data_IF_011316526128
#
_entry.id   IF_011316526128
#
_cell.length_a   1.000
_cell.length_b   1.000
_cell.length_c   1.000
_cell.angle_alpha   90.00
_cell.angle_beta   90.00
_cell.angle_gamma   90.00
#
_symmetry.space_group_name_H-M   'P 1'
#
loop_
_entity.id
_entity.type
_entity.pdbx_description
1 polymer ?
#
# COMPACT_ATOMS: atom_id res chain seq x y z
N UNK A 1 36.18 3.91 -23.13
CA UNK A 1 36.55 4.28 -22.09
C UNK A 1 35.55 5.00 -21.37
N UNK A 2 35.13 6.19 -22.03
CA UNK A 2 34.26 7.46 -21.83
C UNK A 2 33.10 6.65 -21.35
N UNK A 3 32.92 5.72 -22.17
CA UNK A 3 30.76 5.03 -21.88
C UNK A 3 30.93 4.49 -20.33
N UNK A 4 32.02 3.90 -19.38
CA UNK A 4 32.09 3.46 -18.67
C UNK A 4 32.17 4.47 -17.52
N UNK A 5 32.90 5.41 -17.77
CA UNK A 5 32.97 6.59 -16.81
C UNK A 5 31.65 7.40 -16.51
N UNK A 6 31.08 7.45 -17.29
CA UNK A 6 30.13 8.56 -17.64
C UNK A 6 28.92 6.93 -16.83
N UNK A 7 28.88 5.90 -17.33
CA UNK A 7 27.94 5.19 -16.62
C UNK A 7 27.98 5.29 -14.67
N UNK A 8 29.60 5.59 -14.46
CA UNK A 8 30.11 5.22 -12.83
C UNK A 8 29.60 6.65 -12.49
N UNK A 9 29.36 8.09 -13.00
CA UNK A 9 28.85 9.50 -12.55
C UNK A 9 28.01 9.19 -12.56
N UNK A 10 26.59 8.57 -13.30
CA UNK A 10 25.32 8.18 -13.25
C UNK A 10 25.17 7.45 -11.48
N UNK A 11 25.87 6.77 -12.08
CA UNK A 11 25.35 5.58 -10.46
C UNK A 11 25.48 6.48 -9.01
N UNK A 12 26.39 7.20 -9.52
CA UNK A 12 26.99 7.72 -7.88
C UNK A 12 26.09 8.99 -7.47
N UNK A 13 25.43 9.28 -8.47
CA UNK A 13 24.50 10.75 -8.89
C UNK A 13 23.40 10.20 -7.82
N UNK A 14 22.92 8.89 -8.65
CA UNK A 14 21.88 8.47 -8.11
C UNK A 14 21.36 7.80 -6.81
N UNK A 15 22.99 7.27 -6.23
CA UNK A 15 23.45 7.18 -4.99
C UNK A 15 23.39 8.44 -4.24
N UNK A 16 23.78 9.26 -4.28
CA UNK A 16 23.82 10.58 -3.47
C UNK A 16 22.53 11.38 -2.91
N UNK A 17 21.48 11.31 -4.34
CA UNK A 17 20.03 11.37 -4.50
C UNK A 17 19.35 10.73 -3.75
N UNK A 18 19.76 9.30 -3.38
CA UNK A 18 18.83 8.67 -2.72
C UNK A 18 19.07 8.80 -1.08
N UNK A 19 20.28 8.84 -0.95
CA UNK A 19 21.19 8.99 0.21
C UNK A 19 20.82 10.53 1.22
N UNK A 20 20.58 11.50 0.43
CA UNK A 20 20.02 12.73 0.43
C UNK A 20 18.22 12.02 0.79
N UNK A 21 17.93 11.78 -0.01
CA UNK A 21 16.39 11.30 0.50
C UNK A 21 16.14 10.22 1.70
N UNK A 22 17.02 9.56 2.26
CA UNK A 22 17.17 9.01 3.03
C UNK A 22 17.18 10.09 4.07
N UNK A 23 18.18 10.81 4.20
CA UNK A 23 18.46 12.16 5.25
C UNK A 23 17.24 12.83 5.44
N UNK A 24 16.19 13.06 4.72
CA UNK A 24 15.35 13.79 4.44
C UNK A 24 14.23 13.44 5.24
N UNK A 25 13.91 11.98 4.95
CA UNK A 25 12.82 10.86 5.70
C UNK A 25 13.02 10.89 7.24
N UNK A 26 14.56 10.63 7.55
CA UNK A 26 14.68 10.58 8.79
C UNK A 26 14.48 12.13 9.91
N UNK A 27 14.99 13.30 8.94
CA UNK A 27 14.06 13.98 9.59
C UNK A 27 12.76 14.31 9.75
N UNK A 28 12.01 14.08 9.29
CA UNK A 28 10.25 13.90 9.76
C UNK A 28 9.87 12.54 10.68
N UNK A 29 10.86 11.71 10.49
CA UNK A 29 11.33 10.38 11.50
C UNK A 29 11.30 10.90 12.77
N UNK A 30 12.08 12.31 13.24
CA UNK A 30 12.32 13.03 14.48
C UNK A 30 11.66 13.55 14.68
N UNK A 31 10.77 14.54 13.81
CA UNK A 31 9.80 15.68 14.36
C UNK A 31 8.77 14.21 15.03
N UNK A 32 8.15 15.44 16.18
CA UNK A 32 6.54 14.41 16.66
C UNK A 32 5.50 14.90 16.30
N UNK A 33 5.36 13.34 14.83
CA UNK A 33 4.42 13.42 14.57
C UNK A 33 2.98 13.11 15.27
N UNK A 34 2.15 13.83 15.19
CA UNK A 34 0.81 12.74 15.36
C UNK A 34 0.38 11.26 15.16
N UNK A 35 0.67 10.85 15.94
CA UNK A 35 0.49 8.93 15.88
C UNK A 35 -0.43 8.98 15.35
N UNK A 36 -1.25 8.57 14.18
CA UNK A 36 -2.63 8.16 13.61
C UNK A 36 -3.32 6.82 14.35
N UNK A 37 -4.57 6.88 14.50
CA UNK A 37 -5.07 5.59 15.32
C UNK A 37 -4.73 4.53 14.63
N UNK A 38 -4.96 4.40 13.24
CA UNK A 38 -4.79 3.47 12.93
C UNK A 38 -3.41 3.05 12.54
N UNK A 39 -2.15 3.30 13.24
CA UNK A 39 -1.14 3.05 13.16
C UNK A 39 -1.00 2.05 14.88
N UNK A 40 -1.84 2.61 15.58
CA UNK A 40 -2.22 1.40 16.86
C UNK A 40 -2.77 0.38 16.56
N UNK A 41 -4.01 0.59 15.50
CA UNK A 41 -4.23 -0.55 14.98
C UNK A 41 -3.78 -1.53 14.73
N UNK A 42 -2.87 -1.46 13.51
CA UNK A 42 -1.97 -2.38 12.77
C UNK A 42 -0.95 -2.95 13.95
N UNK A 43 -0.69 -2.15 14.95
CA UNK A 43 0.54 -2.20 15.53
C UNK A 43 -0.13 -3.59 16.57
N UNK A 44 -1.44 -3.38 16.99
CA UNK A 44 -2.14 -4.35 17.72
C UNK A 44 -2.47 -5.89 17.24
N UNK A 45 -2.70 -5.78 15.74
CA UNK A 45 -2.75 -6.68 15.06
C UNK A 45 -1.96 -7.53 15.14
N UNK A 46 -0.67 -7.25 14.80
CA UNK A 46 0.62 -7.41 14.44
C UNK A 46 1.14 -8.51 15.64
N UNK A 47 0.76 -7.78 16.78
CA UNK A 47 1.08 -7.73 18.19
C UNK A 47 0.52 -9.33 18.64
N UNK A 48 -0.67 -9.49 18.31
CA UNK A 48 -1.55 -10.36 19.33
C UNK A 48 -1.82 -11.86 17.56
N UNK A 49 -1.24 -11.13 16.73
CA UNK A 49 -1.07 -12.29 15.82
C UNK A 49 -0.10 -13.22 16.11
N UNK A 50 0.80 -12.54 16.21
CA UNK A 50 2.80 -13.27 16.24
C UNK A 50 2.64 -13.41 17.23
N UNK A 51 2.16 -13.25 18.33
CA UNK A 51 2.97 -13.50 19.85
C UNK A 51 1.12 -14.88 20.60
N UNK A 52 0.20 -14.21 20.13
CA UNK A 52 -1.17 -15.47 20.49
C UNK A 52 -1.71 -16.05 19.39
N UNK A 53 -0.98 -15.85 18.11
CA UNK A 53 -1.78 -16.68 16.82
C UNK A 53 -3.01 -16.08 16.33
N UNK A 54 -3.75 -15.14 17.50
CA UNK A 54 -5.12 -14.71 17.05
C UNK A 54 -4.73 -13.42 16.10
N UNK A 55 -5.91 -13.04 14.89
CA UNK A 55 -5.58 -12.06 14.39
C UNK A 55 -6.50 -11.49 15.24
N UNK A 56 -6.70 -10.39 15.90
CA UNK A 56 -7.91 -9.56 16.47
C UNK A 56 -7.12 -8.73 17.26
N UNK A 57 -8.14 -8.09 17.96
CA UNK A 57 -8.69 -6.62 18.93
C UNK A 57 -8.63 -7.48 20.79
N UNK A 58 -7.64 -7.45 21.59
CA UNK A 58 -8.02 -7.23 22.92
C UNK A 58 -9.27 -6.36 23.39
N UNK A 59 -10.36 -7.23 24.05
CA UNK A 59 -11.28 -6.84 24.19
C UNK A 59 -12.09 -7.51 25.45
N UNK A 60 -12.18 -7.15 26.45
CA UNK A 60 -13.00 -7.78 27.61
C UNK A 60 -12.10 -8.50 28.22
N UNK A 61 -10.75 -8.63 28.28
CA UNK A 61 -10.19 -9.77 28.66
C UNK A 61 -9.55 -11.25 27.82
N UNK A 62 -10.11 -10.88 26.80
CA UNK A 62 -9.80 -11.72 25.48
C UNK A 62 -9.33 -11.14 24.12
N UNK A 63 -8.81 -11.92 23.02
CA UNK A 63 -8.62 -11.12 21.68
C UNK A 63 -9.61 -11.90 21.04
N UNK A 64 -10.63 -10.96 20.40
CA UNK A 64 -11.48 -11.35 19.76
C UNK A 64 -11.08 -11.36 18.45
N UNK A 65 -11.61 -12.02 17.23
CA UNK A 65 -10.55 -11.77 16.03
C UNK A 65 -11.56 -11.19 15.03
N UNK A 66 -10.67 -10.66 14.11
CA UNK A 66 -11.45 -9.44 13.09
C UNK A 66 -10.96 -9.87 11.87
N UNK A 67 -11.69 -9.15 10.90
CA UNK A 67 -11.16 -9.27 9.51
C UNK A 67 -11.10 -7.84 8.67
N UNK A 68 -11.42 -6.58 9.79
CA UNK A 68 -11.42 -5.18 9.12
C UNK A 68 -10.86 -4.72 8.81
N UNK A 69 -9.45 -5.47 9.11
CA UNK A 69 -8.41 -4.85 8.24
C UNK A 69 -7.34 -5.84 7.52
N UNK A 70 -6.88 -5.65 6.15
CA UNK A 70 -5.88 -6.68 5.63
C UNK A 70 -4.35 -7.06 6.04
N UNK A 71 -4.24 -8.55 6.39
CA UNK A 71 -2.88 -9.01 7.03
C UNK A 71 -1.45 -8.30 6.53
N UNK A 72 -1.54 -7.46 5.25
CA UNK A 72 -0.30 -7.38 5.00
C UNK A 72 0.39 -6.20 5.51
N UNK A 73 -0.04 -5.42 5.80
CA UNK A 73 0.70 -4.42 6.81
C UNK A 73 1.12 -5.02 8.48
N UNK A 74 0.37 -5.11 9.03
CA UNK A 74 0.38 -6.43 10.74
C UNK A 74 1.34 -7.16 9.89
N UNK A 75 1.34 -8.39 9.18
CA UNK A 75 2.28 -8.91 8.90
C UNK A 75 3.65 -8.55 9.03
N UNK A 76 3.87 -7.34 7.78
CA UNK A 76 5.48 -6.53 7.62
C UNK A 76 5.34 -6.20 8.98
N UNK A 77 4.36 -5.45 10.22
CA UNK A 77 4.91 -4.45 11.44
C UNK A 77 5.54 -6.06 12.57
N UNK A 78 4.65 -7.40 12.42
CA UNK A 78 4.99 -8.12 13.21
C UNK A 78 6.39 -9.10 12.99
N UNK A 79 6.71 -9.28 11.43
CA UNK A 79 8.37 -10.09 11.41
C UNK A 79 9.02 -9.07 11.62
N UNK A 80 8.87 -7.44 11.56
CA UNK A 80 9.88 -5.84 12.04
C UNK A 80 9.87 -6.47 13.66
N UNK A 81 8.37 -6.40 14.48
CA UNK A 81 8.44 -6.38 15.52
C UNK A 81 9.22 -7.63 16.32
N UNK A 82 9.19 -8.77 15.59
CA UNK A 82 9.53 -10.26 16.34
C UNK A 82 11.50 -9.84 16.45
N UNK A 83 12.27 -9.09 15.35
CA UNK A 83 13.25 -8.76 14.97
C UNK A 83 13.89 -7.61 16.13
N UNK A 84 13.30 -6.66 16.07
CA UNK A 84 13.79 -5.30 16.96
C UNK A 84 13.43 -4.86 18.37
N UNK A 85 11.89 -6.02 18.61
CA UNK A 85 11.21 -5.99 19.71
C UNK A 85 10.07 -5.41 19.30
N UNK A 86 9.22 -6.20 20.65
CA UNK A 86 7.61 -5.39 20.20
C UNK A 86 7.86 -4.11 20.96
N UNK A 87 6.51 -3.44 20.16
CA UNK A 87 6.34 -2.08 20.54
C UNK A 87 7.63 -0.99 19.67
N UNK A 88 8.43 -1.61 19.09
CA UNK A 88 9.50 -0.66 18.79
C UNK A 88 9.31 -0.09 17.13
N UNK A 89 8.21 0.91 16.94
CA UNK A 89 7.68 0.96 15.35
C UNK A 89 8.78 1.75 14.88
N UNK A 90 10.11 2.33 15.44
CA UNK A 90 11.26 3.25 14.34
C UNK A 90 11.46 2.12 13.43
N UNK A 91 12.11 1.10 13.64
CA UNK A 91 12.58 0.03 12.47
C UNK A 91 11.74 -0.32 11.22
N UNK A 92 10.29 -0.75 11.61
CA UNK A 92 9.93 -0.28 10.46
C UNK A 92 9.84 0.99 9.90
N UNK A 93 9.09 1.95 10.57
CA UNK A 93 9.63 3.48 9.76
C UNK A 93 10.70 3.37 8.90
N UNK A 94 11.86 3.14 9.25
CA UNK A 94 13.03 3.22 8.68
C UNK A 94 12.96 2.32 7.12
N UNK A 95 12.73 0.80 7.34
CA UNK A 95 12.35 -0.31 6.62
C UNK A 95 11.44 0.21 5.18
N UNK A 96 10.56 0.82 6.32
CA UNK A 96 9.29 1.54 5.06
C UNK A 96 9.45 2.65 4.21
N UNK A 97 10.71 3.37 5.13
CA UNK A 97 10.98 4.43 4.12
C UNK A 97 12.60 4.23 3.39
N UNK A 98 13.24 2.91 3.65
CA UNK A 98 14.08 2.12 2.37
C UNK A 98 13.04 1.61 1.12
N UNK A 99 12.07 1.27 1.68
CA UNK A 99 10.92 0.60 0.52
C UNK A 99 10.66 2.10 -0.29
N UNK A 100 10.34 2.46 0.17
CA UNK A 100 9.50 4.02 -0.33
C UNK A 100 10.99 4.73 -1.68
N UNK A 101 12.03 4.66 -1.31
CA UNK A 101 13.29 4.83 -1.93
C UNK A 101 13.63 4.20 -2.85
N UNK A 102 13.30 3.10 -2.62
CA UNK A 102 13.59 1.80 -3.80
C UNK A 102 12.44 1.75 -4.91
N UNK A 103 10.97 2.12 -4.43
CA UNK A 103 9.94 2.65 -5.05
C UNK A 103 10.69 4.05 -6.36
N UNK A 104 10.99 5.21 -5.81
CA UNK A 104 11.79 6.12 -6.29
C UNK A 104 12.75 5.82 -7.18
N UNK A 105 13.55 4.35 -7.06
CA UNK A 105 14.66 4.26 -7.79
C UNK A 105 13.98 3.35 -8.88
N UNK A 106 13.17 2.52 -8.78
CA UNK A 106 12.02 1.99 -9.84
C UNK A 106 11.16 2.86 -10.62
N UNK A 107 10.83 4.15 -10.12
CA UNK A 107 10.31 5.30 -11.51
C UNK A 107 11.71 5.61 -11.84
N UNK A 108 12.81 6.05 -10.99
CA UNK A 108 13.56 7.01 -12.03
C UNK A 108 14.26 5.91 -13.08
N UNK A 109 14.31 4.66 -12.86
CA UNK A 109 14.78 3.59 -14.02
C UNK A 109 13.57 3.26 -15.25
N UNK A 110 12.13 3.32 -14.68
CA UNK A 110 11.65 3.22 -15.60
C UNK A 110 11.40 4.88 -16.66
N UNK A 111 11.12 5.98 -15.82
CA UNK A 111 11.32 7.28 -16.99
C UNK A 111 12.75 7.58 -17.78
N UNK A 112 13.84 7.08 -17.03
CA UNK A 112 15.26 6.93 -17.70
C UNK A 112 15.39 6.13 -19.09
N UNK A 113 14.92 4.75 -18.92
CA UNK A 113 14.98 3.75 -20.00
C UNK A 113 13.50 3.91 -21.10
N UNK A 114 12.14 4.45 -20.38
CA UNK A 114 11.29 4.38 -21.66
C UNK A 114 11.51 5.87 -21.91
N UNK A 115 11.60 6.55 -21.52
CA UNK A 115 11.68 8.39 -21.75
C UNK A 115 13.14 8.75 -22.39
N UNK A 116 13.91 9.38 -21.19
CA UNK A 116 14.75 9.71 -21.46
C UNK A 116 15.71 10.19 -20.36
N UNK A 117 16.93 10.04 -20.13
CA UNK A 117 17.93 10.20 -18.98
C UNK A 117 17.41 11.85 -18.33
N UNK A 118 16.79 12.69 -19.06
CA UNK A 118 16.70 13.80 -18.88
C UNK A 118 15.35 13.69 -17.78
N UNK A 119 14.17 13.20 -18.73
CA UNK A 119 12.90 12.43 -17.86
C UNK A 119 13.81 11.80 -16.33
N UNK A 120 14.34 10.71 -16.36
CA UNK A 120 14.69 9.85 -15.41
C UNK A 120 15.03 10.91 -14.15
N UNK A 121 16.43 11.54 -14.26
CA UNK A 121 16.62 12.77 -13.46
C UNK A 121 15.45 13.54 -12.61
N UNK A 122 14.95 13.94 -13.53
CA UNK A 122 13.40 15.00 -13.07
C UNK A 122 12.49 14.07 -11.84
N UNK A 123 12.22 12.64 -12.55
CA UNK A 123 11.38 11.89 -11.88
C UNK A 123 12.16 11.70 -9.95
N UNK A 124 13.48 11.13 -10.33
CA UNK A 124 14.09 10.98 -9.29
C UNK A 124 14.36 11.71 -8.28
N UNK A 125 14.21 13.60 -8.94
CA UNK A 125 14.42 14.25 -7.86
C UNK A 125 12.84 14.53 -7.12
N UNK A 126 11.94 14.56 -8.08
CA UNK A 126 10.85 14.69 -7.94
C UNK A 126 10.03 13.86 -6.96
N UNK A 127 10.51 12.34 -6.92
CA UNK A 127 9.70 11.65 -6.31
C UNK A 127 10.61 11.93 -5.07
N UNK A 128 11.64 11.52 -4.78
CA UNK A 128 12.45 11.65 -3.46
C UNK A 128 12.50 12.70 -2.38
N UNK A 129 11.79 13.75 -3.20
CA UNK A 129 11.99 14.99 -2.60
C UNK A 129 10.25 15.25 -2.26
N UNK A 130 9.66 14.88 -2.28
CA UNK A 130 8.15 15.11 -2.72
C UNK A 130 7.86 15.04 -1.35
N UNK A 131 7.34 15.96 -0.33
CA UNK A 131 7.58 15.85 1.52
C UNK A 131 5.97 14.94 1.29
N UNK A 132 5.20 14.89 0.75
CA UNK A 132 3.98 14.39 0.91
C UNK A 132 4.06 12.93 1.78
N UNK A 133 4.86 12.13 0.10
CA UNK A 133 5.45 10.92 0.29
C UNK A 133 6.96 10.46 1.37
N UNK A 134 7.30 11.55 1.33
CA UNK A 134 9.11 11.25 2.98
C UNK A 134 7.96 11.45 3.99
N UNK A 135 7.42 12.58 4.04
CA UNK A 135 5.91 11.89 5.50
C UNK A 135 5.58 10.95 5.95
N UNK A 136 4.71 10.30 4.80
CA UNK A 136 3.87 9.00 5.07
C UNK A 136 4.82 7.84 4.86
N UNK A 137 6.04 7.82 4.23
CA UNK A 137 7.29 7.00 4.29
C UNK A 137 7.81 6.59 5.89
N UNK A 138 7.32 7.30 6.52
CA UNK A 138 7.49 7.23 7.96
C UNK A 138 6.70 7.25 9.26
N UNK A 139 5.15 7.47 8.56
CA UNK A 139 4.07 7.44 9.87
C UNK A 139 4.11 5.62 9.34
N UNK A 140 3.06 5.08 10.13
CA UNK A 140 2.90 3.61 10.39
C UNK A 140 1.41 2.92 9.41
N UNK A 141 1.32 3.30 7.91
CA UNK A 141 0.41 3.44 7.42
C UNK A 141 0.84 2.26 6.12
N UNK A 142 -0.42 2.04 5.48
CA UNK A 142 0.08 1.20 4.39
C UNK A 142 0.38 2.03 3.04
N UNK A 143 -0.07 2.99 2.96
CA UNK A 143 0.36 4.17 1.74
C UNK A 143 1.73 3.71 0.92
N UNK A 144 2.89 3.98 2.02
CA UNK A 144 4.11 4.35 1.48
C UNK A 144 4.56 2.94 0.74
N UNK A 145 4.06 1.10 1.79
CA UNK A 145 4.30 0.37 0.89
C UNK A 145 3.49 -0.31 -0.23
N UNK A 146 1.97 0.39 -0.55
CA UNK A 146 1.35 0.11 -1.63
C UNK A 146 2.09 0.81 -2.63
N UNK A 147 2.56 2.68 -2.46
CA UNK A 147 2.93 2.84 -3.40
C UNK A 147 4.50 2.25 -4.41
N UNK A 148 4.99 1.86 -3.21
CA UNK A 148 6.25 1.20 -3.72
C UNK A 148 5.82 -0.01 -4.64
N UNK A 149 4.98 -1.31 -4.82
CA UNK A 149 4.18 -2.00 -4.72
C UNK A 149 3.89 -1.47 -6.14
N UNK A 150 3.04 -0.49 -6.69
CA UNK A 150 2.89 -0.27 -7.50
C UNK A 150 4.02 0.43 -8.81
N UNK A 151 4.77 1.01 -7.60
CA UNK A 151 6.10 1.70 -8.78
C UNK A 151 6.96 0.18 -8.98
N UNK A 152 7.22 -0.33 -8.21
CA UNK A 152 7.53 -1.86 -8.55
C UNK A 152 6.83 -2.86 -9.85
N UNK A 153 5.47 -2.69 -9.63
CA UNK A 153 4.56 -3.11 -10.84
C UNK A 153 5.04 -2.30 -11.80
N UNK A 154 5.11 -1.22 -12.18
CA UNK A 154 4.98 -0.41 -13.47
C UNK A 154 6.22 -0.89 -13.89
N UNK A 155 7.36 -0.83 -13.25
CA UNK A 155 9.00 -1.43 -13.47
C UNK A 155 8.55 -2.42 -14.02
N UNK A 156 8.92 -3.41 -12.92
CA UNK A 156 8.09 -5.03 -14.08
C UNK A 156 7.39 -5.40 -15.03
N UNK A 157 6.34 -4.21 -15.34
CA UNK A 157 5.62 -4.53 -16.72
C UNK A 157 5.93 -4.01 -17.68
N UNK A 158 7.16 -2.55 -17.43
CA UNK A 158 8.04 -2.27 -18.34
C UNK A 158 9.38 -3.32 -19.23
N UNK A 159 9.31 -4.23 -17.75
CA UNK A 159 10.85 -5.37 -17.97
C UNK A 159 10.25 -6.13 -18.88
N UNK A 160 9.06 -6.81 -18.31
CA UNK A 160 8.38 -7.89 -19.21
C UNK A 160 8.30 -7.00 -20.93
N UNK A 161 7.13 -6.23 -21.38
CA UNK A 161 7.47 -5.81 -22.20
C UNK A 161 8.80 -5.62 -23.27
N UNK A 162 9.73 -5.38 -22.39
CA UNK A 162 10.81 -5.06 -23.19
C UNK A 162 11.42 -6.34 -23.30
N UNK A 163 11.19 -7.52 -22.52
CA UNK A 163 12.11 -8.95 -23.11
C UNK A 163 11.10 -9.51 -23.79
N UNK A 164 9.70 -9.45 -23.49
CA UNK A 164 9.35 -9.84 -24.85
C UNK A 164 9.16 -9.64 -26.48
N UNK A 165 9.85 -8.47 -26.92
CA UNK A 165 10.14 -7.89 -27.65
C UNK A 165 11.77 -8.15 -28.27
N UNK A 166 12.59 -8.57 -27.11
CA UNK A 166 13.96 -8.52 -27.47
C UNK A 166 14.22 -10.12 -27.11
N UNK A 167 13.60 -11.15 -27.23
CA UNK A 167 13.68 -12.36 -27.12
C UNK A 167 13.84 -12.82 -25.41
N UNK A 168 14.39 -12.07 -25.06
CA UNK A 168 14.76 -12.13 -23.41
C UNK A 168 13.99 -13.58 -22.16
N UNK A 169 13.99 -14.09 -21.45
CA UNK A 169 13.69 -14.48 -20.48
C UNK A 169 12.88 -13.28 -19.62
N UNK A 170 11.54 -13.57 -19.37
CA UNK A 170 10.27 -12.46 -18.90
C UNK A 170 10.33 -13.21 -17.92
N UNK A 171 10.30 -14.38 -16.75
CA UNK A 171 10.24 -14.90 -16.08
C UNK A 171 10.06 -13.84 -14.68
N UNK A 172 11.54 -13.59 -14.41
CA UNK A 172 12.23 -12.58 -13.54
C UNK A 172 11.15 -11.31 -13.30
N UNK A 173 10.74 -10.83 -14.16
CA UNK A 173 10.17 -9.65 -14.11
C UNK A 173 8.37 -10.14 -14.08
N UNK A 174 7.59 -11.32 -14.70
CA UNK A 174 6.52 -11.51 -14.65
C UNK A 174 6.04 -12.16 -12.89
N UNK A 175 7.57 -12.67 -12.27
CA UNK A 175 7.27 -12.78 -10.83
C UNK A 175 7.53 -11.52 -10.00
N UNK A 176 8.02 -10.47 -10.24
CA UNK A 176 7.90 -9.80 -9.59
C UNK A 176 6.92 -8.81 -9.76
N UNK A 177 6.42 -8.93 -11.16
CA UNK A 177 4.51 -7.42 -11.45
C UNK A 177 3.79 -8.57 -10.47
N UNK A 178 3.81 -9.87 -10.16
CA UNK A 178 2.65 -11.12 -9.53
C UNK A 178 2.94 -11.04 -7.98
N UNK A 179 4.17 -10.44 -7.70
CA UNK A 179 4.34 -10.39 -5.91
C UNK A 179 4.36 -8.85 -5.88
N UNK A 180 4.45 -7.47 -6.24
CA UNK A 180 3.99 -6.35 -6.21
C UNK A 180 2.35 -6.36 -6.31
N UNK A 181 1.60 -6.99 -7.37
CA UNK A 181 -0.12 -6.54 -7.28
C UNK A 181 -0.46 -7.60 -5.73
N UNK A 182 0.35 -8.74 -5.57
CA UNK A 182 0.04 -9.95 -4.40
C UNK A 182 0.14 -8.70 -3.06
N UNK A 183 1.25 -8.30 -2.83
CA UNK A 183 1.43 -7.55 -2.00
C UNK A 183 0.31 -6.44 -1.23
N UNK A 184 0.05 -5.83 -3.40
CA UNK A 184 -0.72 -4.34 -3.08
C UNK A 184 -2.37 -4.80 -2.45
N UNK A 185 -2.66 -5.95 -2.82
CA UNK A 185 -4.09 -6.80 -2.21
C UNK A 185 -3.46 -7.07 -1.04
N UNK A 186 -2.41 -7.39 -0.82
CA UNK A 186 -2.93 -7.99 1.36
C UNK A 186 -2.69 -6.36 1.93
N UNK A 187 -2.38 -5.47 1.30
CA UNK A 187 -2.20 -4.42 2.00
C UNK A 187 -3.54 -3.50 2.01
N UNK A 188 -4.06 -3.33 0.67
CA UNK A 188 -5.06 -2.49 0.71
C UNK A 188 -6.21 -3.03 -0.27
N UNK A 189 -7.55 -2.96 0.09
CA UNK A 189 -8.70 -3.72 -1.48
C UNK A 189 -8.87 -3.00 -2.56
N UNK A 190 -8.07 -1.82 -2.72
CA UNK A 190 -8.27 -1.24 -3.94
C UNK A 190 -6.98 -1.73 -5.01
N UNK A 191 -5.92 -2.53 -4.21
CA UNK A 191 -4.82 -3.30 -5.22
C UNK A 191 -5.53 -4.38 -5.99
N UNK A 192 -7.05 -4.74 -5.74
CA UNK A 192 -7.60 -5.54 -6.66
C UNK A 192 -7.97 -5.19 -8.10
N UNK A 193 -8.00 -3.63 -8.35
CA UNK A 193 -8.18 -2.92 -9.03
C UNK A 193 -6.82 -2.44 -10.04
N UNK A 194 -5.97 -2.35 -9.19
CA UNK A 194 -4.43 -2.21 -9.80
C UNK A 194 -4.05 -3.56 -10.31
N UNK A 195 -4.36 -4.63 -10.02
CA UNK A 195 -3.92 -6.10 -10.36
C UNK A 195 -4.97 -6.07 -11.84
N UNK A 196 -6.19 -5.78 -12.15
CA UNK A 196 -6.96 -5.78 -13.14
C UNK A 196 -6.12 -5.14 -14.25
N UNK A 197 -5.93 -3.80 -13.62
CA UNK A 197 -5.38 -2.93 -14.52
C UNK A 197 -3.81 -3.59 -14.61
N UNK A 198 -3.11 -4.08 -13.96
CA UNK A 198 -1.68 -4.60 -14.67
C UNK A 198 -2.30 -5.66 -15.38
N UNK A 199 -3.02 -6.55 -15.10
CA UNK A 199 -2.97 -7.80 -15.92
C UNK A 199 -3.48 -7.27 -17.44
N UNK A 200 -4.15 -6.48 -17.20
CA UNK A 200 -5.01 -6.19 -18.66
C UNK A 200 -3.69 -5.36 -19.65
N UNK A 201 -3.06 -4.26 -19.08
CA UNK A 201 -1.68 -4.06 -19.58
C UNK A 201 -0.81 -5.23 -20.02
N UNK A 202 -0.50 -6.11 -19.11
CA UNK A 202 0.49 -7.48 -19.29
C UNK A 202 -0.24 -8.25 -20.79
N UNK A 203 -1.70 -8.31 -20.42
CA UNK A 203 -2.06 -8.60 -22.15
C UNK A 203 -1.81 -8.68 -23.45
N UNK A 204 -2.28 -6.73 -23.28
CA UNK A 204 -2.01 -5.94 -24.23
C UNK A 204 -0.55 -5.84 -24.76
N UNK A 205 0.23 -5.57 -23.92
CA UNK A 205 1.78 -5.57 -24.27
C UNK A 205 2.29 -7.14 -24.54
N UNK A 206 1.90 -7.72 -24.28
CA UNK A 206 2.35 -9.69 -24.64
C UNK A 206 1.76 -9.74 -26.26
N UNK A 207 0.59 -8.99 -26.58
CA UNK A 207 -0.30 -9.21 -27.69
C UNK A 207 0.32 -8.52 -28.75
N UNK A 208 0.69 -7.24 -28.42
CA UNK A 208 1.80 -7.05 -29.31
C UNK A 208 3.11 -6.55 -29.76
N UNK A 209 3.69 -7.77 -28.52
CA UNK A 209 5.11 -7.92 -28.81
C UNK A 209 4.94 -9.82 -29.57
N UNK A 210 4.04 -10.43 -29.37
CA UNK A 210 4.05 -11.97 -30.42
C UNK A 210 3.14 -12.09 -31.34
N UNK A 211 2.34 -11.03 -31.45
CA UNK A 211 1.49 -11.01 -32.54
C UNK A 211 0.29 -11.06 -32.20
N UNK A 212 -0.77 -10.72 -32.96
CA UNK A 212 -2.22 -10.20 -33.35
C UNK A 212 -2.95 -11.78 -33.67
N UNK A 213 -2.09 -12.53 -34.04
CA UNK A 213 -2.73 -14.10 -34.31
C UNK A 213 -3.32 -14.60 -33.29
N UNK A 214 -4.37 -15.83 -33.73
CA UNK A 214 -4.89 -16.74 -32.58
C UNK A 214 -3.92 -16.87 -31.48
N UNK A 215 -2.92 -17.96 -32.05
CA UNK A 215 -1.78 -18.29 -31.13
C UNK A 215 -1.07 -17.17 -30.04
N UNK A 216 -0.83 -16.08 -30.98
CA UNK A 216 -0.14 -14.89 -30.41
C UNK A 216 -1.23 -14.17 -29.05
N UNK A 217 -2.44 -13.86 -29.40
CA UNK A 217 -3.26 -13.52 -28.51
C UNK A 217 -3.45 -14.55 -27.56
N UNK A 218 -3.42 -15.97 -27.50
CA UNK A 218 -4.07 -16.96 -26.77
C UNK A 218 -2.50 -16.90 -25.64
N UNK A 219 -1.49 -16.81 -26.41
CA UNK A 219 0.02 -16.91 -25.62
C UNK A 219 -0.15 -15.59 -24.29
N UNK A 220 -0.40 -14.95 -25.48
CA UNK A 220 -0.86 -12.87 -24.16
C UNK A 220 -1.42 -13.21 -23.12
N UNK A 221 -2.70 -13.85 -23.21
CA UNK A 221 -3.98 -14.35 -22.50
C UNK A 221 -3.10 -15.15 -20.93
N UNK A 222 -2.54 -16.44 -21.86
CA UNK A 222 -1.79 -17.34 -20.51
C UNK A 222 -1.20 -16.57 -19.75
N UNK A 223 0.02 -15.54 -19.95
CA UNK A 223 0.87 -14.73 -19.29
C UNK A 223 0.13 -14.04 -18.03
N UNK A 224 -0.84 -13.34 -18.94
CA UNK A 224 -2.11 -12.37 -17.69
C UNK A 224 -2.44 -13.16 -16.99
N UNK A 225 -2.99 -14.27 -17.20
CA UNK A 225 -3.85 -15.14 -16.24
C UNK A 225 -2.71 -15.98 -15.16
N UNK A 226 -1.56 -16.11 -15.71
CA UNK A 226 -0.52 -16.45 -14.78
C UNK A 226 -0.38 -15.68 -13.47
N UNK A 227 -0.03 -14.58 -14.37
CA UNK A 227 0.57 -13.24 -13.14
C UNK A 227 -0.83 -12.69 -12.71
N UNK A 228 -1.51 -12.62 -12.76
CA UNK A 228 -2.94 -12.87 -12.12
C UNK A 228 -3.59 -13.99 -11.10
N UNK A 229 -2.89 -15.10 -11.47
CA UNK A 229 -3.12 -16.45 -10.48
C UNK A 229 -2.35 -15.80 -9.42
N UNK A 230 -1.05 -15.87 -10.02
CA UNK A 230 0.35 -15.75 -8.72
C UNK A 230 -0.33 -14.60 -8.05
N UNK A 231 -0.66 -13.61 -8.14
CA UNK A 231 -1.26 -12.44 -7.98
C UNK A 231 -2.41 -12.42 -5.98
N UNK A 232 -2.88 -13.33 -6.81
CA UNK A 232 -4.53 -13.68 -5.96
C UNK A 232 -4.14 -14.92 -4.82
N UNK A 233 -2.71 -15.65 -5.15
CA UNK A 233 -2.66 -16.61 -4.47
C UNK A 233 -2.21 -16.64 -2.78
N UNK A 234 -1.88 -15.39 -2.71
CA UNK A 234 -1.52 -14.73 -1.02
C UNK A 234 -3.06 -14.44 -0.70
N UNK A 235 -4.15 -13.90 -0.98
CA UNK A 235 -5.37 -13.77 -0.52
C UNK A 235 -5.98 -15.33 0.12
N UNK A 236 -5.51 -16.32 -0.86
CA UNK A 236 -5.94 -17.67 -0.36
C UNK A 236 -5.86 -18.32 1.24
N UNK A 237 -4.99 -17.96 1.68
CA UNK A 237 -4.37 -18.55 3.38
C UNK A 237 -5.30 -17.15 3.87
N UNK A 238 -5.38 -16.37 3.64
CA UNK A 238 -6.31 -15.38 4.28
C UNK A 238 -7.98 -15.74 4.27
N UNK A 239 -8.32 -15.99 3.39
CA UNK A 239 -9.68 -16.39 3.03
C UNK A 239 -9.85 -17.43 3.85
N UNK A 240 -9.54 -18.41 3.43
CA UNK A 240 -9.06 -19.77 4.62
C UNK A 240 -9.45 -18.97 5.82
N UNK A 241 -8.50 -18.46 6.44
CA UNK A 241 -8.44 -18.08 7.71
C UNK A 241 -10.38 -17.45 8.01
N UNK A 242 -10.73 -16.69 7.07
CA UNK A 242 -11.78 -15.65 7.14
C UNK A 242 -12.64 -16.76 7.31
N UNK A 243 -13.16 -17.78 6.36
CA UNK A 243 -13.73 -18.69 6.34
C UNK A 243 -14.28 -19.68 7.47
N UNK A 244 -12.75 -20.06 8.49
CA UNK A 244 -12.56 -20.80 8.93
C UNK A 244 -13.43 -20.04 10.40
N UNK A 245 -12.74 -18.76 10.89
CA UNK A 245 -13.15 -17.90 11.65
C UNK A 245 -14.92 -17.34 11.70
N UNK A 246 -15.09 -16.76 10.75
CA UNK A 246 -16.28 -16.14 10.63
C UNK A 246 -17.43 -16.81 9.77
N UNK A 247 -17.34 -18.04 8.97
CA UNK A 247 -18.03 -18.63 8.34
C UNK A 247 -18.48 -17.93 7.26
N UNK A 248 -17.21 -17.06 6.50
CA UNK A 248 -17.84 -15.99 5.72
C UNK A 248 -16.48 -16.37 4.59
N UNK A 249 -17.03 -16.26 3.10
CA UNK A 249 -16.00 -16.02 1.92
C UNK A 249 -16.02 -14.40 2.12
N UNK A 250 -14.89 -13.70 2.44
CA UNK A 250 -13.80 -12.52 2.84
C UNK A 250 -12.87 -12.72 1.87
N UNK A 251 -11.77 -12.07 0.81
CA UNK A 251 -11.06 -12.05 0.66
C UNK A 251 -10.37 -10.70 0.71
N UNK A 252 -11.17 -9.61 0.78
CA UNK A 252 -10.89 -8.64 1.32
C UNK A 252 -11.33 -7.97 2.49
N UNK A 253 -10.91 -6.48 2.49
CA UNK A 253 -11.49 -5.84 3.91
C UNK A 253 -13.03 -5.80 4.26
N UNK A 254 -14.00 -5.55 4.72
CA UNK A 254 -15.21 -4.97 4.53
C UNK A 254 -15.55 -3.79 4.03
N UNK A 255 -16.38 -3.13 3.23
CA UNK A 255 -16.54 -2.06 3.00
C UNK A 255 -16.49 -0.95 4.22
N UNK A 256 -17.37 -1.19 5.48
CA UNK A 256 -17.71 -0.68 6.39
C UNK A 256 -16.68 -0.79 7.50
N UNK A 257 -15.61 -1.16 7.19
CA UNK A 257 -14.96 -2.14 8.46
C UNK A 257 -15.22 -2.38 9.63
N UNK A 258 -16.28 -3.33 9.47
CA UNK A 258 -17.33 -4.11 10.36
C UNK A 258 -17.04 -5.84 10.27
N UNK A 259 -16.99 -6.58 11.39
CA UNK A 259 -17.22 -7.62 11.32
C UNK A 259 -18.19 -8.23 11.08
N UNK A 260 -18.59 -10.05 10.43
CA UNK A 260 -20.09 -9.85 10.21
C UNK A 260 -20.65 -10.09 11.44
N UNK A 261 -21.90 -9.98 11.52
CA UNK A 261 -22.79 -9.60 12.35
C UNK A 261 -22.92 -8.69 13.05
N UNK A 262 -21.71 -7.81 13.29
CA UNK A 262 -21.88 -6.25 13.51
C UNK A 262 -22.92 -5.24 12.81
N UNK A 263 -23.46 -4.82 13.53
CA UNK A 263 -24.61 -3.55 13.06
C UNK A 263 -23.42 -2.67 12.40
N UNK A 264 -24.26 -2.52 10.94
CA UNK A 264 -23.56 -1.24 10.39
C UNK A 264 -24.94 -0.33 9.45
N UNK A 265 -24.73 0.90 10.02
CA UNK A 265 -25.74 2.19 10.15
C UNK A 265 -25.51 2.52 8.30
N UNK A 266 -25.68 1.65 7.56
CA UNK A 266 -25.42 2.05 5.99
C UNK A 266 -26.61 3.03 5.48
N UNK A 267 -27.53 3.09 5.74
CA UNK A 267 -28.75 3.92 5.48
C UNK A 267 -27.82 5.77 5.71
N UNK A 268 -27.53 5.49 7.18
CA UNK A 268 -26.68 6.89 7.72
C UNK A 268 -25.71 7.42 7.33
N UNK A 269 -24.93 6.51 5.95
CA UNK A 269 -23.65 6.27 5.80
C UNK A 269 -24.13 6.84 4.02
N UNK A 270 -25.42 6.48 3.62
CA UNK A 270 -25.72 6.98 2.27
C UNK A 270 -26.13 8.22 2.12
N UNK A 271 -26.62 8.59 3.54
CA UNK A 271 -27.67 9.82 3.51
C UNK A 271 -26.88 10.98 3.91
N UNK A 272 -25.66 10.59 4.52
CA UNK A 272 -24.56 11.40 5.04
C UNK A 272 -23.69 11.68 3.70
N UNK A 273 -23.51 11.05 2.76
CA UNK A 273 -22.77 11.19 1.55
C UNK A 273 -23.34 12.16 0.41
N UNK A 274 -24.60 12.36 0.77
CA UNK A 274 -25.18 13.11 0.01
C UNK A 274 -25.16 15.02 -0.25
N UNK A 275 -24.63 14.81 0.96
CA UNK A 275 -24.28 16.18 1.26
C UNK A 275 -22.58 16.39 2.42
N UNK A 276 -22.41 15.73 2.85
CA UNK A 276 -20.55 15.81 2.62
C UNK A 276 -20.03 15.03 2.55
N UNK A 277 -18.82 15.61 1.58
CA UNK A 277 -17.86 15.26 0.69
C UNK A 277 -16.97 14.20 1.21
N UNK A 278 -16.57 14.95 3.02
CA UNK A 278 -15.16 14.36 3.65
C UNK A 278 -15.52 13.41 4.53
N UNK A 279 -15.14 12.02 3.99
CA UNK A 279 -15.44 10.87 4.96
C UNK A 279 -14.83 11.54 6.73
N UNK A 280 -13.97 12.37 6.82
CA UNK A 280 -14.04 13.20 8.45
C UNK A 280 -15.07 13.32 8.97
N UNK A 281 -15.62 13.80 8.51
CA UNK A 281 -16.81 14.74 9.04
C UNK A 281 -18.06 14.11 8.91
N UNK A 282 -18.47 13.17 7.82
CA UNK A 282 -19.13 11.96 8.46
C UNK A 282 -19.28 11.20 9.47
N UNK A 283 -17.77 10.68 9.78
CA UNK A 283 -17.48 9.83 10.62
C UNK A 283 -17.18 10.77 11.93
N UNK A 284 -16.96 12.37 12.30
CA UNK A 284 -17.09 12.44 13.42
C UNK A 284 -18.60 12.75 13.70
N UNK A 285 -19.44 13.03 12.97
CA UNK A 285 -20.71 13.04 13.41
C UNK A 285 -21.29 11.94 13.78
N UNK A 286 -21.17 10.64 13.54
CA UNK A 286 -21.65 9.56 13.44
C UNK A 286 -21.40 8.84 14.89
N UNK A 287 -19.26 9.23 15.44
CA UNK A 287 -18.83 9.13 16.55
C UNK A 287 -19.63 10.22 17.55
N UNK A 288 -19.83 11.03 17.53
CA UNK A 288 -20.39 11.84 18.67
C UNK A 288 -22.13 12.03 18.50
N UNK A 289 -22.85 10.90 17.61
CA UNK A 289 -24.63 11.09 17.92
C UNK A 289 -25.28 11.10 18.96
N UNK A 290 -24.41 10.01 19.92
CA UNK A 290 -24.61 10.37 21.45
C UNK A 290 -24.35 11.43 22.36
N UNK A 291 -23.49 12.04 22.01
CA UNK A 291 -22.54 13.07 22.70
C UNK A 291 -23.56 14.55 22.66
N UNK A 292 -24.39 15.12 23.78
CA UNK A 292 -24.42 15.94 24.20
C UNK A 292 -23.77 17.43 22.97
N UNK A 293 -24.26 17.23 22.17
CA UNK A 293 -23.61 18.89 21.07
C UNK A 293 -23.08 19.94 21.97
N UNK A 294 -22.61 20.57 22.65
CA UNK A 294 -22.55 21.72 23.04
C UNK A 294 -22.70 22.38 21.61
N UNK A 295 -23.49 23.64 22.39
CA UNK A 295 -24.21 24.99 21.39
C UNK A 295 -23.02 25.57 20.50
N UNK A 296 -21.89 25.70 21.43
CA UNK A 296 -20.50 26.24 20.78
C UNK A 296 -19.98 25.39 19.93
N UNK A 297 -19.83 24.28 20.11
CA UNK A 297 -19.41 23.30 19.14
C UNK A 297 -20.20 23.37 17.84
N UNK A 298 -21.64 23.64 17.73
CA UNK A 298 -22.41 23.44 16.62
C UNK A 298 -21.87 24.71 15.67
N UNK A 299 -21.54 26.11 16.32
CA UNK A 299 -21.28 26.99 15.69
C UNK A 299 -19.97 26.59 14.50
N UNK A 300 -19.30 25.65 15.16
CA UNK A 300 -17.84 25.34 14.12
C UNK A 300 -17.95 24.40 13.21
N UNK A 301 -18.90 23.93 13.08
CA UNK A 301 -19.65 23.09 11.55
C UNK A 301 -19.70 24.13 10.07
N UNK A 302 -19.82 25.58 10.47
CA UNK A 302 -19.26 26.20 9.38
C UNK A 302 -18.02 26.58 8.84
N UNK A 303 -17.81 25.00 7.62
CA UNK A 303 -16.11 25.75 6.82
C UNK A 303 -14.79 25.63 8.02
N UNK A 304 -14.55 24.47 8.37
CA UNK A 304 -12.91 24.25 8.51
C UNK A 304 -12.67 24.54 9.96
N UNK A 305 -13.80 23.74 11.01
CA UNK A 305 -13.11 24.11 12.58
C UNK A 305 -13.56 23.02 13.63
N UNK A 306 -14.06 21.91 13.30
CA UNK A 306 -13.83 21.08 14.24
C UNK A 306 -12.40 20.49 14.08
N UNK A 307 -12.14 20.48 15.93
CA UNK A 307 -10.96 19.77 16.23
C UNK A 307 -11.54 18.84 17.16
N UNK A 308 -11.71 17.38 17.22
CA UNK A 308 -11.90 16.89 18.10
C UNK A 308 -11.66 16.91 19.20
N UNK A 309 -12.13 16.48 20.47
CA UNK A 309 -11.91 16.60 22.00
C UNK A 309 -10.49 15.23 21.91
N UNK A 310 -10.40 15.08 21.43
CA UNK A 310 -9.22 13.73 21.65
C UNK A 310 -7.93 13.74 22.64
N UNK A 311 -7.89 15.30 23.44
CA UNK A 311 -6.78 15.74 24.45
C UNK A 311 -7.39 14.97 25.38
N UNK A 312 -8.10 14.03 25.73
CA UNK A 312 -8.13 14.10 27.60
C UNK A 312 -8.68 12.28 27.76
N UNK A 313 -8.34 11.45 27.10
CA UNK A 313 -7.93 10.65 27.01
C UNK A 313 -6.39 9.64 27.11
#
# INVERSE_FOLDING_TARGET
MAGAWTRNRERWSVAAVLAAGFAYRMVFLWMPLSRDDDTAVYAELARNWFQHGVYGFFRGGAIDPTLVRLPGYPFFLGVVFSVFGWDHLRPALVIQALADLAGCWFLWDLARTEVSRRAGRAVLLLAVFCPFTAVYAVTGLTESLSIFCVALAMWALARVARGLRSGRSVVGPVAALAAAMGCAMLLRPDGILLTAAFCAGLFWYARRAVGTGRAGTGRAARLAALAGVLAVLPLVPWTIRNYRTFHVVQPLAPRYVNNPGEFVPAGFFRWMRTWSVNFVDAGTVFWNLNDEIDPEDSMSLGVGGYVPRYRQL
#
